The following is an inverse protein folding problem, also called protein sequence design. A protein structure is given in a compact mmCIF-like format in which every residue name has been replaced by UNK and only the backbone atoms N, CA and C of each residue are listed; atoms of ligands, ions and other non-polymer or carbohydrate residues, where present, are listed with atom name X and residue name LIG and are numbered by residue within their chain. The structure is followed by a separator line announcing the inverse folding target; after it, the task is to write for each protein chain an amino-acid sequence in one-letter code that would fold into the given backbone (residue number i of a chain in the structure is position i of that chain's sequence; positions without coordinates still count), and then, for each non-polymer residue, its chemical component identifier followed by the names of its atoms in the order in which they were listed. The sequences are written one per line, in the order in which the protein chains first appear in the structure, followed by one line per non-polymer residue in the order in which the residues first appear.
data_IF_186865421854
#
_entry.id   IF_186865421854
#
_cell.length_a   1.000
_cell.length_b   1.000
_cell.length_c   1.000
_cell.angle_alpha   90.00
_cell.angle_beta   90.00
_cell.angle_gamma   90.00
#
_symmetry.space_group_name_H-M   'P 1'
#
loop_
_entity.id
_entity.type
_entity.pdbx_description
1 polymer ?
#
# COMPACT_ATOMS: atom_id res chain seq x y z
N UNK A 1 -13.33 -59.35 -18.60
CA UNK A 1 -12.79 -58.09 -18.54
C UNK A 1 -12.52 -57.65 -16.96
N UNK A 2 -11.56 -56.94 -16.71
CA UNK A 2 -10.90 -57.55 -15.35
C UNK A 2 -11.44 -56.42 -14.56
N UNK A 3 -12.00 -56.62 -13.16
CA UNK A 3 -12.61 -55.59 -12.30
C UNK A 3 -11.77 -54.88 -11.75
N UNK A 4 -10.07 -54.90 -11.79
CA UNK A 4 -9.09 -54.54 -11.04
C UNK A 4 -9.39 -53.03 -11.28
N UNK A 5 -8.88 -53.04 -13.20
CA UNK A 5 -8.85 -52.05 -14.05
C UNK A 5 -9.51 -50.49 -14.12
N UNK A 6 -10.89 -51.20 -13.63
CA UNK A 6 -11.98 -49.95 -13.15
C UNK A 6 -11.35 -49.51 -11.65
N UNK A 7 -11.42 -50.60 -10.79
CA UNK A 7 -10.79 -50.11 -9.27
C UNK A 7 -9.53 -49.10 -9.40
N UNK A 8 -8.86 -49.83 -10.05
CA UNK A 8 -7.25 -49.09 -10.20
C UNK A 8 -7.24 -47.56 -11.08
N UNK A 9 -8.26 -47.25 -12.07
CA UNK A 9 -8.57 -46.22 -12.73
C UNK A 9 -9.70 -44.85 -11.69
N UNK A 10 -10.40 -45.52 -10.75
CA UNK A 10 -11.31 -45.16 -9.65
C UNK A 10 -10.09 -44.57 -8.78
N UNK A 11 -8.97 -45.16 -8.34
CA UNK A 11 -8.30 -44.87 -6.90
C UNK A 11 -7.09 -43.88 -7.93
N UNK A 12 -6.99 -44.03 -9.02
CA UNK A 12 -5.63 -43.04 -9.74
C UNK A 12 -6.62 -42.32 -10.20
N UNK A 13 -8.08 -42.03 -10.78
CA UNK A 13 -8.40 -40.44 -10.69
C UNK A 13 -8.75 -39.72 -9.38
N UNK A 14 -8.79 -40.37 -8.30
CA UNK A 14 -9.20 -39.55 -6.48
C UNK A 14 -7.66 -39.36 -6.39
N UNK A 15 -6.79 -39.96 -6.48
CA UNK A 15 -5.40 -39.79 -6.23
C UNK A 15 -4.91 -38.40 -7.43
N UNK A 16 -5.17 -38.29 -8.47
CA UNK A 16 -5.12 -37.10 -9.66
C UNK A 16 -6.02 -35.84 -8.59
N UNK A 17 -7.21 -35.84 -8.67
CA UNK A 17 -8.16 -34.94 -8.13
C UNK A 17 -7.46 -34.46 -6.29
N UNK A 18 -7.11 -35.46 -5.58
CA UNK A 18 -6.41 -34.80 -4.38
C UNK A 18 -5.43 -33.87 -4.30
N UNK A 19 -4.56 -34.73 -5.64
CA UNK A 19 -2.92 -34.10 -5.83
C UNK A 19 -3.26 -32.40 -6.53
N UNK A 20 -4.05 -32.55 -7.73
CA UNK A 20 -4.54 -31.58 -8.20
C UNK A 20 -4.85 -30.25 -6.96
N UNK A 21 -5.99 -30.46 -5.85
CA UNK A 21 -6.31 -29.65 -4.71
C UNK A 21 -5.15 -29.51 -3.80
N UNK A 22 -4.22 -30.12 -3.56
CA UNK A 22 -2.99 -29.97 -2.73
C UNK A 22 -2.23 -28.93 -3.62
N UNK A 23 -1.79 -28.79 -4.97
CA UNK A 23 -1.33 -28.28 -5.80
C UNK A 23 -2.28 -27.15 -5.87
N UNK A 24 -3.59 -26.81 -6.20
CA UNK A 24 -4.16 -25.80 -6.04
C UNK A 24 -4.16 -24.41 -4.69
N UNK A 25 -4.28 -25.54 -3.37
CA UNK A 25 -4.10 -24.66 -2.34
C UNK A 25 -2.60 -24.58 -2.11
N UNK A 26 -1.53 -24.63 -2.60
CA UNK A 26 -0.19 -24.56 -2.45
C UNK A 26 0.11 -23.18 -3.16
N UNK A 27 -0.40 -23.21 -4.49
CA UNK A 27 -0.33 -22.44 -5.05
C UNK A 27 -1.35 -21.04 -4.76
N UNK A 28 -2.39 -21.32 -4.26
CA UNK A 28 -2.94 -19.92 -3.76
C UNK A 28 -2.28 -19.11 -2.38
N UNK A 29 -1.86 -20.56 -1.88
CA UNK A 29 -0.69 -19.64 -0.43
C UNK A 29 0.43 -18.84 -1.08
N UNK A 30 1.15 -19.96 -2.04
CA UNK A 30 2.15 -19.03 -2.57
C UNK A 30 2.12 -17.35 -3.01
N UNK A 31 0.34 -17.62 -3.50
CA UNK A 31 0.07 -16.34 -4.31
C UNK A 31 -0.33 -14.95 -2.95
N UNK A 32 -0.75 -15.61 -1.69
CA UNK A 32 -1.28 -15.41 -0.75
C UNK A 32 0.09 -14.63 -0.32
N UNK A 33 1.37 -15.28 0.19
CA UNK A 33 2.04 -14.62 0.65
C UNK A 33 3.12 -13.59 -0.09
N UNK A 34 3.22 -13.61 -1.83
CA UNK A 34 3.52 -12.77 -2.24
C UNK A 34 2.81 -11.55 -2.39
N UNK A 35 1.59 -11.37 -2.03
CA UNK A 35 1.05 -9.97 -1.95
C UNK A 35 0.98 -9.46 -0.48
N UNK A 36 1.54 -10.11 0.40
CA UNK A 36 1.92 -9.83 1.71
C UNK A 36 1.96 -7.96 1.71
N UNK A 37 0.99 -7.18 2.12
CA UNK A 37 0.50 -5.60 2.34
C UNK A 37 1.99 -5.59 3.04
N UNK A 38 2.21 -4.14 2.92
CA UNK A 38 3.45 -3.09 3.65
C UNK A 38 2.76 -2.68 4.64
N UNK A 39 2.64 -2.46 5.59
CA UNK A 39 2.60 -1.60 6.64
C UNK A 39 2.81 0.05 6.43
N UNK A 40 1.98 0.90 6.85
CA UNK A 40 2.27 2.31 6.58
C UNK A 40 3.74 2.71 7.01
N UNK A 41 4.20 2.21 8.32
CA UNK A 41 5.21 2.10 9.27
C UNK A 41 6.56 2.09 8.77
N UNK A 42 6.28 0.56 7.65
CA UNK A 42 7.31 0.17 6.49
C UNK A 42 7.37 1.09 5.55
N UNK A 43 6.71 1.58 5.23
CA UNK A 43 6.27 2.17 4.00
C UNK A 43 6.79 3.67 3.87
N UNK A 44 6.96 4.33 5.02
CA UNK A 44 7.26 5.88 5.30
C UNK A 44 9.15 5.06 5.77
N UNK A 45 9.20 4.31 6.53
CA UNK A 45 10.62 3.67 6.75
C UNK A 45 11.54 3.84 5.29
N UNK A 46 10.90 3.14 4.59
CA UNK A 46 11.71 3.07 3.37
C UNK A 46 11.96 5.06 2.28
N UNK A 47 10.90 5.16 2.23
CA UNK A 47 10.58 6.63 1.84
C UNK A 47 11.71 7.79 2.63
N UNK A 48 12.08 7.54 3.93
CA UNK A 48 12.87 8.04 4.66
C UNK A 48 14.46 7.64 4.29
N UNK A 49 14.31 6.76 3.28
CA UNK A 49 16.06 5.58 3.77
C UNK A 49 16.21 6.12 2.21
N UNK A 50 15.27 6.71 1.23
CA UNK A 50 15.50 6.43 -0.38
C UNK A 50 15.49 8.33 -0.73
N UNK A 51 14.82 9.18 0.37
CA UNK A 51 14.70 10.57 0.46
C UNK A 51 14.93 11.53 1.82
N UNK A 52 15.91 11.01 2.36
CA UNK A 52 16.32 11.83 3.64
C UNK A 52 15.52 13.36 3.63
N UNK A 53 15.32 13.28 4.98
CA UNK A 53 14.77 14.83 5.35
C UNK A 53 16.06 15.53 5.48
N UNK A 54 15.68 16.87 5.11
CA UNK A 54 17.32 17.69 5.37
C UNK A 54 16.54 19.24 5.84
N UNK A 55 17.23 19.94 6.36
CA UNK A 55 16.89 21.34 6.83
C UNK A 55 17.19 21.93 5.71
N UNK A 56 15.93 23.18 5.40
CA UNK A 56 16.20 23.62 4.40
C UNK A 56 16.96 24.94 5.23
N UNK A 57 17.55 25.84 4.37
CA UNK A 57 18.93 26.85 4.41
C UNK A 57 18.36 27.86 2.96
N UNK A 58 18.10 29.12 3.49
CA UNK A 58 18.24 29.91 2.58
C UNK A 58 19.51 30.37 1.82
N UNK A 59 20.20 30.02 2.50
CA UNK A 59 21.62 30.18 1.99
C UNK A 59 22.00 29.42 1.11
N UNK A 60 21.78 28.67 1.44
CA UNK A 60 22.33 27.54 0.39
C UNK A 60 21.57 26.95 -0.96
N UNK A 61 20.14 27.50 -0.99
CA UNK A 61 19.20 26.83 -2.03
C UNK A 61 19.21 28.37 -2.68
N UNK A 62 19.52 28.54 -4.01
CA UNK A 62 19.74 29.45 -4.90
C UNK A 62 17.77 28.74 -5.78
N UNK A 63 17.46 27.61 -5.50
CA UNK A 63 16.44 26.64 -5.60
C UNK A 63 14.86 27.20 -5.46
N UNK A 64 13.83 26.58 -5.74
CA UNK A 64 12.58 26.39 -5.21
C UNK A 64 12.26 26.79 -3.80
N UNK A 65 11.84 27.83 -3.85
CA UNK A 65 11.41 28.89 -2.38
C UNK A 65 9.94 28.39 -2.15
N UNK A 66 9.16 27.76 -2.57
CA UNK A 66 8.02 27.39 -2.33
C UNK A 66 7.64 25.47 -2.34
N UNK A 67 6.85 25.08 -1.43
CA UNK A 67 6.18 23.97 -1.70
C UNK A 67 4.79 24.03 -2.49
N UNK A 68 5.15 23.36 -3.84
CA UNK A 68 3.92 23.32 -4.59
C UNK A 68 2.68 22.39 -4.33
N UNK A 69 2.56 21.86 -3.32
CA UNK A 69 1.71 21.31 -2.34
C UNK A 69 0.82 21.82 -1.73
N UNK A 70 1.35 22.39 -1.06
CA UNK A 70 0.78 23.39 0.21
C UNK A 70 0.80 24.81 -0.39
N UNK A 71 1.46 25.64 -1.14
CA UNK A 71 1.65 26.70 -1.74
C UNK A 71 2.51 27.78 -0.67
N UNK A 72 3.54 26.80 0.47
CA UNK A 72 3.74 27.56 1.32
C UNK A 72 5.12 27.82 0.78
N UNK A 73 5.54 29.15 1.05
CA UNK A 73 6.96 29.10 1.06
C UNK A 73 7.80 28.68 2.32
N UNK A 74 8.91 28.52 1.98
CA UNK A 74 9.86 27.47 2.54
C UNK A 74 10.39 28.40 3.37
N UNK A 75 10.99 28.19 5.00
CA UNK A 75 11.62 28.52 6.31
C UNK A 75 12.55 28.47 6.81
N UNK A 76 13.37 29.10 7.36
CA UNK A 76 14.70 28.48 8.08
C UNK A 76 14.49 27.17 8.66
N UNK A 77 15.22 26.13 8.16
CA UNK A 77 15.43 25.01 9.47
C UNK A 77 14.09 24.17 9.73
N UNK A 78 13.31 24.65 8.07
CA UNK A 78 11.87 23.42 8.19
C UNK A 78 12.68 22.02 7.07
N UNK A 79 11.85 20.83 7.51
CA UNK A 79 12.07 19.66 6.93
C UNK A 79 11.41 19.75 5.94
N UNK A 80 12.47 19.54 5.15
CA UNK A 80 11.95 19.60 3.54
C UNK A 80 12.84 18.08 3.39
N UNK A 81 12.12 17.64 1.80
CA UNK A 81 12.88 16.32 1.22
C UNK A 81 13.23 16.62 -0.36
N UNK A 82 14.64 16.38 -0.94
CA UNK A 82 14.77 16.83 -1.89
C UNK A 82 14.60 15.25 -2.80
N UNK A 83 14.11 15.79 -3.63
CA UNK A 83 13.55 14.03 -4.56
C UNK A 83 15.10 13.97 -5.88
N UNK A 84 15.18 13.15 -6.65
CA UNK A 84 15.77 12.86 -7.48
C UNK A 84 15.86 13.67 -8.43
N UNK A 85 14.46 14.22 -9.02
CA UNK A 85 14.35 15.11 -9.89
C UNK A 85 14.64 16.44 -9.66
N UNK A 86 14.89 17.06 -8.61
CA UNK A 86 15.69 17.84 -8.15
C UNK A 86 14.53 18.82 -7.59
N UNK A 87 13.26 18.47 -7.22
CA UNK A 87 12.19 19.18 -7.08
C UNK A 87 12.46 18.60 -5.24
N UNK A 88 11.75 20.41 -4.98
CA UNK A 88 11.70 20.02 -3.11
C UNK A 88 10.73 20.27 -2.73
N UNK A 89 9.92 19.57 -1.53
CA UNK A 89 8.68 19.97 -1.03
C UNK A 89 8.99 19.91 0.70
N UNK A 90 7.66 20.26 1.74
CA UNK A 90 8.16 19.57 3.02
C UNK A 90 8.08 18.39 3.34
N UNK A 91 8.34 17.78 4.18
CA UNK A 91 8.81 16.74 4.03
C UNK A 91 7.18 15.98 4.33
N UNK A 92 6.38 16.40 5.34
CA UNK A 92 4.87 15.96 5.69
C UNK A 92 4.05 16.09 4.39
N UNK A 93 4.42 17.49 4.05
CA UNK A 93 3.52 17.48 2.27
C UNK A 93 3.85 16.27 1.32
N UNK A 94 5.31 15.44 1.25
CA UNK A 94 5.74 14.83 0.20
C UNK A 94 5.37 13.35 0.85
N UNK A 95 5.59 13.43 1.84
CA UNK A 95 4.98 11.95 2.54
C UNK A 95 3.64 11.59 2.83
N UNK A 96 2.67 12.69 2.42
CA UNK A 96 1.19 12.13 2.72
C UNK A 96 0.93 11.72 0.78
N UNK A 97 1.62 12.98 -0.05
CA UNK A 97 1.32 12.44 -1.26
C UNK A 97 1.98 11.83 -1.44
N UNK A 98 3.24 10.96 -1.60
CA UNK A 98 3.44 9.39 -1.89
C UNK A 98 2.57 8.13 -1.33
N UNK A 99 1.67 8.83 -0.06
CA UNK A 99 0.79 7.35 0.39
C UNK A 99 -0.51 7.31 -0.40
N UNK A 100 -0.70 8.86 -1.10
CA UNK A 100 -2.13 8.99 -1.48
C UNK A 100 -1.85 8.75 -3.32
N UNK A 101 -0.87 9.13 -3.79
CA UNK A 101 -0.65 9.83 -5.12
C UNK A 101 0.40 8.93 -6.01
N UNK A 102 0.00 7.45 -6.38
CA UNK A 102 1.14 7.29 -7.36
C UNK A 102 2.78 7.13 -6.76
N UNK A 103 2.73 7.40 -5.76
CA UNK A 103 4.47 7.89 -5.52
C UNK A 103 4.94 8.82 -6.05
N UNK A 104 4.88 9.80 -7.05
CA UNK A 104 5.09 9.96 -8.13
C UNK A 104 5.86 11.11 -7.73
N UNK A 105 6.58 12.25 -8.49
CA UNK A 105 6.87 14.07 -8.01
C UNK A 105 5.15 14.59 -8.29
N UNK A 106 4.85 15.31 -7.52
CA UNK A 106 3.73 16.31 -7.68
C UNK A 106 3.98 17.03 -9.01
N UNK A 107 5.17 17.64 -9.28
CA UNK A 107 5.68 18.87 -10.31
C UNK A 107 5.45 17.86 -11.69
N UNK A 108 6.42 17.11 -11.57
CA UNK A 108 6.99 16.17 -13.27
C UNK A 108 6.48 14.86 -13.48
N UNK A 109 5.97 14.37 -12.08
CA UNK A 109 5.24 13.26 -12.19
C UNK A 109 6.32 11.91 -12.11
N UNK A 110 7.52 12.10 -12.60
CA UNK A 110 8.50 11.11 -12.42
C UNK A 110 8.33 10.23 -11.23
N UNK A 111 8.73 9.07 -11.08
CA UNK A 111 8.38 7.67 -10.12
C UNK A 111 9.27 8.48 -9.02
N UNK A 112 9.21 8.41 -7.85
CA UNK A 112 9.68 8.88 -6.54
C UNK A 112 10.30 7.05 -5.89
N UNK A 113 8.94 6.24 -5.85
CA UNK A 113 9.01 5.02 -4.89
C UNK A 113 8.81 3.95 -6.17
N UNK A 114 9.20 2.46 -5.95
CA UNK A 114 8.93 1.41 -7.13
C UNK A 114 7.94 1.47 -7.08
N UNK A 115 7.32 0.71 -8.36
CA UNK A 115 5.99 0.33 -8.05
C UNK A 115 5.51 -1.02 -7.30
N UNK A 116 6.51 -1.92 -7.24
CA UNK A 116 6.17 -3.24 -6.02
C UNK A 116 5.92 -2.84 -4.96
N UNK A 117 6.91 -1.80 -4.00
CA UNK A 117 6.48 -1.13 -2.96
C UNK A 117 4.61 -0.61 -2.45
N UNK A 118 4.65 0.47 -3.96
CA UNK A 118 3.63 1.27 -3.75
C UNK A 118 2.50 0.23 -3.70
N UNK A 119 2.86 -0.70 -4.88
CA UNK A 119 1.39 -1.60 -5.11
C UNK A 119 0.68 -2.39 -3.79
N UNK A 120 1.87 -3.33 -3.16
CA UNK A 120 2.23 -3.48 -1.69
C UNK A 120 0.90 -2.47 -0.82
N UNK A 121 1.79 -1.39 -0.68
CA UNK A 121 1.18 -0.10 0.27
C UNK A 121 -0.36 -0.04 0.00
N UNK A 122 -0.73 0.11 -1.04
CA UNK A 122 -2.14 0.48 -1.45
C UNK A 122 -2.78 -0.90 -1.47
N UNK A 123 -2.41 -2.23 -1.41
CA UNK A 123 -3.14 -3.50 -0.99
C UNK A 123 -3.31 -3.20 0.50
N UNK A 124 -2.62 -2.91 1.49
CA UNK A 124 -2.81 -2.84 2.70
C UNK A 124 -4.11 -1.64 3.08
N UNK A 125 -3.85 -0.38 2.68
CA UNK A 125 -5.21 0.50 2.63
C UNK A 125 -6.40 0.05 2.26
N UNK A 126 -6.67 -0.71 1.34
CA UNK A 126 -7.77 -0.88 0.82
C UNK A 126 -8.08 -2.03 1.82
N UNK A 127 -7.40 -2.94 2.65
CA UNK A 127 -7.84 -4.07 3.54
C UNK A 127 -8.03 -3.27 5.13
N UNK A 128 -7.16 -2.25 5.41
CA UNK A 128 -7.74 -1.87 6.83
C UNK A 128 -9.05 -0.60 6.31
N UNK A 129 -9.33 -0.25 4.66
CA UNK A 129 -10.57 0.37 4.60
C UNK A 129 -11.93 -0.69 4.55
N UNK A 130 -11.97 -1.88 4.28
CA UNK A 130 -12.95 -2.90 4.24
C UNK A 130 -12.90 -3.56 5.62
N UNK A 131 -11.89 -3.33 7.00
CA UNK A 131 -12.17 -3.95 8.04
C UNK A 131 -12.41 -2.84 8.93
N UNK A 132 -12.90 -1.77 8.10
CA UNK A 132 -13.60 -0.65 9.24
C UNK A 132 -14.87 -0.60 9.19
N UNK A 133 -15.41 -1.75 7.66
CA UNK A 133 -16.62 -1.48 7.46
C UNK A 133 -17.53 -2.35 8.40
N UNK A 134 -17.55 -3.34 9.01
CA UNK A 134 -18.26 -4.06 9.98
C UNK A 134 -17.98 -2.84 11.12
N UNK A 135 -16.98 -2.69 11.61
CA UNK A 135 -17.01 -0.88 12.90
C UNK A 135 -18.47 -0.04 12.65
N UNK A 136 -18.23 0.25 11.15
CA UNK A 136 -19.09 1.32 10.96
C UNK A 136 -20.46 0.83 10.81
N UNK A 137 -21.08 -0.40 10.07
CA UNK A 137 -22.25 -0.63 10.18
C UNK A 137 -22.52 -1.24 11.37
N UNK A 138 -21.70 -1.10 12.41
CA UNK A 138 -22.30 -1.57 13.92
C UNK A 138 -22.63 -0.20 14.95
N UNK A 139 -21.81 0.44 14.33
CA UNK A 139 -22.56 1.93 14.96
C UNK A 139 -23.54 2.40 14.24
N UNK A 140 -23.67 2.30 13.04
CA UNK A 140 -24.54 2.85 12.52
C UNK A 140 -26.14 2.23 12.85
N UNK A 141 -25.85 0.66 13.04
CA UNK A 141 -27.14 -0.15 13.77
C UNK A 141 -27.65 0.63 15.40
N UNK A 142 -26.43 1.09 15.75
CA UNK A 142 -26.66 1.45 17.32
C UNK A 142 -27.39 2.83 17.19
N UNK A 143 -26.95 3.80 16.47
CA UNK A 143 -27.54 4.92 16.14
C UNK A 143 -29.14 4.43 15.47
N UNK A 144 -29.13 3.84 15.05
CA UNK A 144 -30.55 3.32 14.03
C UNK A 144 -31.78 2.77 15.57
N UNK A 145 -30.94 2.23 16.41
CA UNK A 145 -31.54 1.67 17.86
C UNK A 145 -31.96 2.89 18.97
N UNK A 146 -31.66 4.22 18.77
CA UNK A 146 -32.48 5.54 19.53
C UNK A 146 -33.40 6.34 19.00
N UNK A 147 -33.32 5.75 17.37
CA UNK A 147 -34.30 6.46 17.05
C UNK A 147 -36.42 5.64 17.05
N UNK A 148 -35.95 4.83 17.91
CA UNK A 148 -37.17 3.56 17.56
C UNK A 148 -37.84 3.59 18.92
N UNK A 149 -38.90 4.88 19.54
CA UNK A 149 -39.79 4.41 20.47
C UNK A 149 -40.92 5.41 19.62
N UNK A 150 -41.87 5.18 20.36
CA UNK A 150 -43.71 5.29 19.55
C UNK A 150 -43.34 6.90 19.95
#
# INVERSE_FOLDING_TARGET
MSPLSKLFNKLCRKMILIFASLLIELIILIQKQRSRPITTRQYLKFIEEKNPTIRYSKRLKAGEVECSVCLSEFEEGEKVRNLKCKHTFHRDCLDKWLQQCWATCPLCRKQVLPHDLVSKHRQHQNQTQQDHLPFLLSAFRADNSLHRHP
#
